data_IF_219709317304
#
_entry.id   IF_219709317304
#
_cell.length_a   1.000
_cell.length_b   1.000
_cell.length_c   1.000
_cell.angle_alpha   90.00
_cell.angle_beta   90.00
_cell.angle_gamma   90.00
#
_symmetry.space_group_name_H-M   'P 1'
#
loop_
_entity.id
_entity.type
_entity.pdbx_description
1 polymer ?
#
# COMPACT_ATOMS: atom_id res chain seq x y z
N UNK A 1 4.94 -22.02 4.52
CA UNK A 1 5.11 -20.62 4.19
C UNK A 1 5.31 -19.69 5.42
N UNK A 2 6.32 -19.01 5.22
CA UNK A 2 6.95 -17.96 6.50
C UNK A 2 6.06 -16.67 5.77
N UNK A 3 5.40 -16.32 6.47
CA UNK A 3 4.63 -14.89 6.45
C UNK A 3 5.59 -13.99 7.16
N UNK A 4 6.31 -12.76 6.70
CA UNK A 4 7.06 -11.47 6.99
C UNK A 4 6.13 -11.03 8.08
N UNK A 5 6.33 -10.63 9.32
CA UNK A 5 5.40 -10.12 10.45
C UNK A 5 5.72 -8.57 10.60
N UNK A 6 4.68 -7.86 11.10
CA UNK A 6 4.70 -6.50 11.63
C UNK A 6 3.97 -6.20 12.63
N UNK A 7 4.77 -5.44 13.35
CA UNK A 7 4.26 -4.93 14.74
C UNK A 7 3.38 -3.61 14.34
N UNK A 8 2.32 -3.99 15.11
CA UNK A 8 0.65 -3.01 14.84
C UNK A 8 1.33 -1.75 15.28
N UNK A 9 1.11 -0.28 14.31
CA UNK A 9 1.00 0.86 15.07
C UNK A 9 -0.34 1.29 14.94
N UNK A 10 -0.87 2.58 15.66
CA UNK A 10 -2.16 2.66 16.30
C UNK A 10 -2.05 3.97 15.42
N UNK A 11 -2.91 4.55 13.91
CA UNK A 11 -3.00 5.56 13.42
C UNK A 11 -3.82 6.52 14.98
N UNK A 12 -3.27 7.90 14.87
CA UNK A 12 -4.10 8.72 15.63
C UNK A 12 -5.80 8.40 14.79
N UNK A 13 -6.32 9.17 15.98
CA UNK A 13 -7.79 8.80 15.15
C UNK A 13 -7.81 10.42 15.21
N UNK A 14 -7.15 11.23 14.38
CA UNK A 14 -7.52 12.26 13.48
C UNK A 14 -8.54 12.14 12.45
N UNK A 15 -10.24 13.20 13.57
CA UNK A 15 -10.70 13.04 11.79
C UNK A 15 -10.04 13.64 10.77
N UNK A 16 -10.37 13.21 9.57
CA UNK A 16 -9.84 13.00 8.12
C UNK A 16 -8.99 14.64 8.19
N UNK A 17 -8.47 14.81 8.59
CA UNK A 17 -7.78 16.20 8.63
C UNK A 17 -7.84 16.99 7.12
N UNK A 18 -8.54 17.63 6.75
CA UNK A 18 -8.99 18.44 6.05
C UNK A 18 -9.56 17.55 4.73
N UNK A 19 -10.35 16.67 5.37
CA UNK A 19 -11.15 16.35 4.24
C UNK A 19 -11.04 15.42 3.33
N UNK A 20 -9.56 14.64 3.28
CA UNK A 20 -8.46 14.37 1.75
C UNK A 20 -8.86 12.94 2.61
N UNK A 21 -8.63 12.00 1.43
CA UNK A 21 -8.89 10.20 1.12
C UNK A 21 -7.64 9.98 0.95
N UNK A 22 -6.26 10.17 1.83
CA UNK A 22 -5.19 9.57 1.69
C UNK A 22 -4.76 7.80 1.28
N UNK A 23 -4.14 8.21 -0.12
CA UNK A 23 -3.57 6.72 0.16
C UNK A 23 -2.11 7.16 -0.26
N UNK A 24 -1.50 5.81 0.67
CA UNK A 24 0.01 5.72 0.68
C UNK A 24 0.39 4.92 -0.22
N UNK A 25 2.03 5.28 -0.50
CA UNK A 25 2.15 4.57 -1.50
C UNK A 25 3.95 4.27 -0.75
N UNK A 26 4.24 3.41 -0.44
CA UNK A 26 5.53 2.89 -0.12
C UNK A 26 6.78 2.23 -0.91
N UNK A 27 7.34 2.62 -1.29
CA UNK A 27 8.39 1.95 -2.26
C UNK A 27 9.47 2.76 -2.37
N UNK A 28 10.78 2.28 -2.49
CA UNK A 28 11.74 3.21 -3.48
C UNK A 28 11.09 3.37 -5.27
N UNK A 29 11.66 4.15 -5.51
CA UNK A 29 11.60 4.77 -7.47
C UNK A 29 12.27 3.93 -7.92
N UNK A 30 11.87 2.55 -8.14
CA UNK A 30 12.34 1.89 -9.28
C UNK A 30 11.21 0.87 -10.33
N UNK A 31 11.75 0.83 -11.21
CA UNK A 31 11.00 -0.02 -12.26
C UNK A 31 10.19 -1.16 -11.70
N UNK A 32 10.44 -2.09 -10.98
CA UNK A 32 9.39 -3.24 -10.99
C UNK A 32 8.70 -2.96 -9.60
N UNK A 33 8.72 -1.43 -8.77
CA UNK A 33 7.97 -1.14 -8.21
C UNK A 33 6.41 0.05 -8.61
N UNK A 34 7.00 0.45 -9.79
CA UNK A 34 5.68 0.74 -10.50
C UNK A 34 5.54 1.83 -9.97
N UNK A 35 6.26 3.21 -9.25
CA UNK A 35 6.17 3.72 -8.09
C UNK A 35 5.20 4.95 -8.49
N UNK A 36 4.61 5.62 -9.80
CA UNK A 36 4.25 6.62 -9.98
C UNK A 36 3.10 5.93 -10.52
N UNK A 37 2.43 4.70 -10.48
CA UNK A 37 0.98 4.15 -11.00
C UNK A 37 -0.04 4.82 -10.35
N UNK A 38 0.36 4.79 -8.89
CA UNK A 38 -0.92 5.98 -8.46
C UNK A 38 -0.91 6.96 -8.23
N UNK A 39 0.14 8.02 -8.53
CA UNK A 39 -0.34 9.38 -8.82
C UNK A 39 -0.88 9.65 -10.38
N UNK A 40 -0.28 8.66 -11.36
CA UNK A 40 -1.00 8.55 -12.52
C UNK A 40 -2.39 8.38 -12.60
N UNK A 41 -2.96 6.88 -11.92
CA UNK A 41 -4.29 7.01 -11.67
C UNK A 41 -5.21 7.93 -10.69
N UNK A 42 -4.37 8.49 -9.82
CA UNK A 42 -5.32 9.72 -9.00
C UNK A 42 -5.68 11.01 -9.82
N UNK A 43 -4.63 11.09 -10.72
CA UNK A 43 -4.45 12.28 -11.51
C UNK A 43 -5.79 12.31 -13.04
N UNK A 44 -6.36 11.28 -12.81
CA UNK A 44 -7.68 10.51 -13.58
C UNK A 44 -9.19 10.71 -13.17
N UNK A 45 -9.08 11.28 -11.59
CA UNK A 45 -10.44 11.18 -10.69
C UNK A 45 -10.52 12.07 -11.33
N UNK A 46 -11.86 12.17 -10.88
CA UNK A 46 -12.91 13.38 -11.09
C UNK A 46 -12.63 14.38 -10.08
N UNK A 47 -13.18 15.74 -10.60
CA UNK A 47 -12.76 17.02 -9.75
C UNK A 47 -13.15 17.04 -7.96
N UNK A 48 -13.96 16.33 -8.10
CA UNK A 48 -14.68 16.30 -6.97
C UNK A 48 -14.14 15.07 -6.11
N UNK A 49 -13.21 14.12 -6.29
CA UNK A 49 -12.56 13.76 -5.67
C UNK A 49 -11.49 14.14 -4.96
N UNK A 50 -11.41 13.53 -3.09
CA UNK A 50 -10.78 13.99 -2.54
C UNK A 50 -9.16 13.26 -1.92
N UNK A 51 -9.01 12.20 -2.94
CA UNK A 51 -8.01 11.60 -3.03
C UNK A 51 -6.46 12.22 -2.79
N UNK A 52 -5.83 11.96 -1.97
CA UNK A 52 -4.23 12.22 -2.04
C UNK A 52 -3.04 11.38 -2.07
N UNK A 53 -2.55 11.28 -3.00
CA UNK A 53 -1.53 10.46 -2.76
C UNK A 53 -0.17 10.60 -2.30
N UNK A 54 0.38 10.04 -0.78
CA UNK A 54 1.27 10.45 -0.20
C UNK A 54 2.46 9.10 -0.45
N UNK A 55 3.59 9.25 -1.57
CA UNK A 55 4.25 8.42 -1.64
C UNK A 55 5.97 8.51 -1.26
N UNK A 56 6.38 7.84 -0.31
CA UNK A 56 7.53 7.38 0.57
C UNK A 56 8.31 6.46 0.11
N UNK A 57 9.54 6.97 -0.32
CA UNK A 57 10.77 6.41 -0.51
C UNK A 57 11.58 7.26 -1.64
N UNK A 58 12.66 6.95 -1.57
CA UNK A 58 13.76 7.25 -2.37
C UNK A 58 14.04 6.94 -3.83
N UNK A 59 14.46 7.52 -4.91
CA UNK A 59 14.95 7.32 -6.27
C UNK A 59 16.29 6.93 -6.42
N UNK A 60 16.14 5.80 -6.86
CA UNK A 60 17.40 4.90 -6.98
C UNK A 60 18.21 4.68 -8.98
N UNK A 61 17.44 6.17 -9.02
CA UNK A 61 18.13 6.48 -10.30
C UNK A 61 17.91 8.31 -10.55
N UNK A 62 18.56 8.88 -11.45
CA UNK A 62 18.24 10.13 -12.11
C UNK A 62 16.81 10.56 -13.07
N UNK A 63 16.66 9.70 -12.97
CA UNK A 63 15.55 9.08 -14.50
C UNK A 63 14.73 9.18 -13.35
N UNK A 64 14.43 8.28 -12.56
CA UNK A 64 13.53 8.00 -11.52
C UNK A 64 13.35 9.53 -10.60
N UNK A 65 13.93 10.17 -10.10
CA UNK A 65 14.00 11.34 -9.64
C UNK A 65 13.74 12.54 -10.38
N UNK A 66 13.97 12.38 -11.40
CA UNK A 66 13.19 13.47 -12.62
C UNK A 66 12.33 13.43 -12.92
N UNK A 67 11.48 11.72 -12.70
CA UNK A 67 9.92 11.28 -13.28
C UNK A 67 8.96 12.35 -12.14
N UNK A 68 9.70 11.55 -10.88
CA UNK A 68 8.54 12.27 -9.54
C UNK A 68 8.84 13.77 -9.41
N UNK A 69 9.70 14.63 -9.74
CA UNK A 69 9.82 15.31 -9.54
C UNK A 69 8.49 16.16 -10.62
N UNK A 70 8.41 15.95 -11.81
CA UNK A 70 7.83 15.73 -13.03
C UNK A 70 6.42 15.41 -12.44
N UNK A 71 5.80 14.77 -11.50
CA UNK A 71 4.76 14.43 -11.43
C UNK A 71 4.33 15.27 -10.17
N UNK A 72 5.06 15.37 -9.18
CA UNK A 72 5.07 16.41 -7.85
C UNK A 72 4.56 17.73 -8.85
N UNK A 73 5.24 18.11 -9.80
CA UNK A 73 4.57 19.75 -10.24
C UNK A 73 3.38 19.74 -10.91
N UNK A 74 2.97 18.48 -11.62
CA UNK A 74 1.96 18.58 -12.55
C UNK A 74 0.61 17.87 -12.13
N UNK A 75 0.78 17.33 -10.90
CA UNK A 75 0.45 16.54 -10.07
C UNK A 75 -0.94 17.16 -8.41
N UNK A 76 -1.34 18.07 -8.45
CA UNK A 76 -1.89 18.64 -7.32
C UNK A 76 -2.30 17.41 -6.28
N UNK A 77 -2.88 16.05 -6.50
CA UNK A 77 -2.83 14.89 -5.80
C UNK A 77 -2.06 14.17 -5.23
N UNK A 78 -0.81 14.77 -5.68
CA UNK A 78 0.55 13.77 -5.52
C UNK A 78 1.39 14.83 -4.76
N UNK A 79 1.74 13.74 -3.48
CA UNK A 79 3.02 14.55 -2.77
C UNK A 79 3.60 13.49 -2.95
N UNK A 80 5.25 13.72 -2.88
CA UNK A 80 6.40 12.79 -2.68
C UNK A 80 7.28 13.47 -1.43
N UNK A 81 7.01 12.64 -0.56
CA UNK A 81 7.65 12.44 1.20
C UNK A 81 9.02 11.97 1.29
N UNK A 82 9.86 11.79 0.08
CA UNK A 82 11.01 11.55 0.07
C UNK A 82 11.30 10.25 0.83
N UNK A 83 12.32 9.97 1.19
CA UNK A 83 12.84 9.08 2.42
C UNK A 83 12.48 9.44 3.52
N UNK A 84 11.93 8.66 4.50
CA UNK A 84 11.61 8.68 5.95
C UNK A 84 12.10 7.79 6.58
N UNK A 85 11.94 8.04 7.59
CA UNK A 85 12.40 6.61 8.93
C UNK A 85 11.37 5.93 9.08
N UNK A 86 12.01 4.39 9.32
CA UNK A 86 11.21 3.41 9.30
C UNK A 86 9.64 3.63 10.01
N UNK A 87 9.83 4.78 11.25
CA UNK A 87 8.85 4.64 12.77
C UNK A 87 8.21 6.04 11.89
N UNK A 88 8.63 6.79 11.00
CA UNK A 88 7.97 7.98 10.43
C UNK A 88 7.34 7.44 9.21
N UNK A 89 7.47 6.40 8.60
CA UNK A 89 7.04 5.89 7.65
C UNK A 89 5.70 4.92 8.12
N UNK A 90 6.10 4.07 8.94
CA UNK A 90 4.61 3.01 9.73
C UNK A 90 3.97 4.13 10.20
N UNK A 91 3.74 5.44 10.52
CA UNK A 91 3.25 6.89 11.09
C UNK A 91 2.45 6.95 10.39
N UNK A 92 2.65 7.63 8.97
CA UNK A 92 2.20 7.94 7.63
C UNK A 92 1.40 6.49 7.26
N UNK A 93 1.45 5.68 7.04
CA UNK A 93 0.83 4.14 6.84
C UNK A 93 -0.45 4.35 7.84
N UNK A 94 -0.27 4.60 8.72
CA UNK A 94 -1.41 4.10 9.71
C UNK A 94 -2.34 4.94 10.01
N UNK A 95 -1.79 6.42 9.66
CA UNK A 95 -2.44 7.68 9.00
C UNK A 95 -3.02 7.94 8.04
N UNK A 96 -2.85 7.13 7.05
CA UNK A 96 -3.87 6.72 5.88
C UNK A 96 -5.26 6.03 5.59
N UNK A 97 -5.66 5.83 4.82
CA UNK A 97 -7.47 5.17 4.34
C UNK A 97 -6.65 4.47 3.71
N UNK A 98 -5.69 4.26 2.96
CA UNK A 98 -5.51 3.17 2.05
C UNK A 98 -3.94 3.22 1.89
N UNK A 99 -3.19 1.62 1.53
CA UNK A 99 -2.21 1.83 1.05
C UNK A 99 -2.41 1.04 -0.60
N UNK A 100 -1.58 1.99 -1.16
CA UNK A 100 -1.47 1.46 -2.57
C UNK A 100 -0.30 0.34 -3.07
N UNK A 101 -0.02 -0.40 -3.59
CA UNK A 101 1.26 -1.47 -3.91
C UNK A 101 0.69 -1.37 -5.41
N UNK A 102 1.76 -1.27 -6.01
CA UNK A 102 1.89 -1.28 -8.09
C UNK A 102 2.98 -1.89 -8.19
N UNK A 103 3.37 -2.81 -7.66
CA UNK A 103 4.60 -3.34 -7.88
C UNK A 103 4.53 -4.52 -9.19
N UNK A 104 5.24 -4.54 -10.28
CA UNK A 104 4.98 -5.65 -11.12
C UNK A 104 5.48 -7.08 -10.56
N UNK A 105 6.69 -6.83 -9.67
CA UNK A 105 7.32 -8.04 -8.95
C UNK A 105 6.98 -7.92 -7.50
N UNK A 106 6.94 -8.91 -6.58
CA UNK A 106 7.25 -9.16 -5.50
C UNK A 106 7.26 -10.55 -4.82
N UNK A 107 8.21 -10.70 -4.11
CA UNK A 107 8.40 -11.90 -3.29
C UNK A 107 7.66 -12.02 -2.10
N UNK A 108 7.75 -11.23 -0.65
CA UNK A 108 6.77 -10.58 0.27
C UNK A 108 7.04 -8.73 0.44
N UNK A 109 6.16 -8.14 0.77
CA UNK A 109 5.94 -7.07 0.82
C UNK A 109 5.95 -7.01 2.31
N UNK A 110 7.02 -5.70 2.53
CA UNK A 110 6.86 -5.32 4.26
C UNK A 110 5.89 -4.17 4.49
N UNK A 111 5.40 -3.50 3.18
CA UNK A 111 4.43 -2.58 3.05
C UNK A 111 3.23 -2.79 3.41
N UNK A 112 2.76 -4.55 2.89
CA UNK A 112 1.60 -4.92 2.63
C UNK A 112 1.39 -5.36 4.21
N UNK A 113 2.21 -6.16 4.63
CA UNK A 113 2.35 -6.39 6.30
C UNK A 113 2.14 -5.87 7.34
N UNK A 114 2.40 -4.41 7.06
CA UNK A 114 2.53 -3.66 8.10
C UNK A 114 1.08 -2.67 7.64
N UNK A 115 0.48 -2.59 6.48
CA UNK A 115 -0.64 -1.83 6.21
C UNK A 115 -1.80 -3.16 7.16
N UNK A 116 -1.59 -4.66 7.02
CA UNK A 116 -2.61 -5.17 7.76
C UNK A 116 -2.21 -5.13 9.00
N UNK A 117 -1.48 -5.16 9.81
CA UNK A 117 -1.10 -5.01 11.17
C UNK A 117 -1.49 -3.60 11.59
N UNK A 118 -1.48 -2.61 11.01
CA UNK A 118 -2.17 -1.62 10.87
C UNK A 118 -4.03 -1.28 10.93
N UNK A 119 -4.34 -2.44 10.22
CA UNK A 119 -5.77 -2.58 10.03
C UNK A 119 -6.10 -0.97 8.58
N UNK A 120 -5.16 -0.74 8.18
CA UNK A 120 -5.33 0.05 6.81
C UNK A 120 -5.35 -0.86 5.42
N UNK A 121 -6.69 -0.59 4.91
CA UNK A 121 -6.83 -1.57 3.59
C UNK A 121 -5.74 -1.25 2.21
N UNK A 122 -6.16 -2.24 1.56
CA UNK A 122 -4.58 -2.20 0.59
C UNK A 122 -5.59 -2.18 -0.89
N UNK A 123 -4.90 -1.44 -1.91
CA UNK A 123 -4.73 -1.96 -3.45
C UNK A 123 -4.25 -2.75 -3.80
N UNK A 124 -4.38 -3.74 -4.67
CA UNK A 124 -2.56 -4.61 -4.89
C UNK A 124 -2.73 -4.79 -6.45
N UNK A 125 -1.48 -4.71 -7.54
CA UNK A 125 -1.43 -5.36 -8.66
C UNK A 125 -1.55 -6.94 -8.13
N UNK A 126 -2.34 -7.54 -9.66
CA UNK A 126 -2.65 -9.05 -9.18
C UNK A 126 -1.38 -9.74 -9.54
N UNK A 127 -0.69 -9.88 -8.68
CA UNK A 127 0.83 -10.54 -9.04
C UNK A 127 0.72 -11.53 -7.84
N UNK A 128 1.30 -12.82 -7.74
CA UNK A 128 1.83 -14.31 -7.10
C UNK A 128 2.20 -13.56 -6.10
N UNK A 129 2.78 -12.74 -5.43
CA UNK A 129 3.14 -12.84 -4.35
C UNK A 129 2.64 -11.78 -3.57
N UNK A 130 1.85 -11.11 -3.90
CA UNK A 130 0.74 -10.20 -3.17
C UNK A 130 -0.51 -11.20 -2.71
N UNK A 131 -0.71 -12.37 -3.85
CA UNK A 131 -2.21 -12.95 -3.61
C UNK A 131 -1.81 -13.87 -2.61
N UNK A 132 -0.66 -14.39 -2.33
CA UNK A 132 -0.25 -15.11 -1.41
C UNK A 132 -0.28 -14.64 -0.17
N UNK A 133 -0.08 -13.52 0.46
CA UNK A 133 -0.66 -13.05 0.93
C UNK A 133 -2.16 -12.48 1.15
N UNK A 134 -3.02 -11.70 0.52
CA UNK A 134 -3.92 -11.53 0.41
C UNK A 134 -5.34 -11.90 -0.13
N UNK A 135 -4.92 -13.42 -0.46
CA UNK A 135 -5.98 -14.46 -1.27
C UNK A 135 -5.79 -14.07 -2.65
N UNK A 136 -6.34 -14.95 -3.17
CA UNK A 136 -6.59 -15.24 -4.84
C UNK A 136 -8.17 -14.10 -4.96
N UNK A 137 -9.29 -14.19 -4.22
CA UNK A 137 -10.38 -13.33 -4.44
C UNK A 137 -10.29 -12.20 -3.50
N UNK A 138 -8.94 -11.65 -3.78
CA UNK A 138 -9.29 -10.16 -2.47
C UNK A 138 -9.88 -9.37 -3.81
N UNK A 139 -10.70 -8.37 -3.10
CA UNK A 139 -11.55 -7.44 -4.08
C UNK A 139 -10.75 -6.33 -4.76
N UNK A 140 -9.62 -6.09 -4.13
CA UNK A 140 -8.63 -4.63 -4.18
C UNK A 140 -7.89 -5.34 -5.35
N UNK A 141 -8.04 -6.25 -5.90
CA UNK A 141 -6.83 -6.21 -7.09
C UNK A 141 -7.13 -5.60 -8.32
N UNK A 142 -6.19 -4.59 -9.07
CA UNK A 142 -6.01 -4.39 -10.67
C UNK A 142 -4.98 -4.93 -10.74
N UNK A 143 -5.30 -5.03 -12.21
CA UNK A 143 -4.16 -5.59 -13.51
C UNK A 143 -2.47 -4.89 -13.33
N UNK A 144 -1.84 -5.32 -13.72
CA UNK A 144 -0.06 -4.52 -13.39
C UNK A 144 -0.61 -3.81 -14.58
N UNK A 145 0.23 -2.66 -14.08
CA UNK A 145 0.24 -1.42 -15.19
C UNK A 145 -0.95 -1.12 -16.02
N UNK A 146 -1.93 -1.44 -15.39
CA UNK A 146 -3.68 -1.00 -16.00
C UNK A 146 -3.80 0.51 -15.25
N UNK A 147 -3.65 1.91 -15.35
CA UNK A 147 -3.82 3.24 -14.68
C UNK A 147 -5.33 3.08 -14.53
N UNK A 148 -6.04 2.86 -15.81
CA UNK A 148 -7.22 3.01 -16.13
C UNK A 148 -8.46 2.12 -14.99
N UNK A 149 -7.80 0.91 -14.65
CA UNK A 149 -8.38 -0.32 -13.98
C UNK A 149 -8.11 0.15 -11.93
N UNK A 150 -6.77 0.92 -12.29
CA UNK A 150 -6.51 1.75 -10.90
C UNK A 150 -7.52 3.09 -10.33
N UNK A 151 -7.68 3.48 -11.27
CA UNK A 151 -8.36 4.54 -11.64
C UNK A 151 -10.10 4.46 -11.37
N UNK A 152 -10.84 3.63 -11.96
CA UNK A 152 -11.54 3.19 -11.24
C UNK A 152 -11.59 2.27 -9.65
N UNK A 153 -10.79 2.03 -9.57
CA UNK A 153 -11.18 0.99 -8.27
C UNK A 153 -11.03 2.29 -7.12
N UNK A 154 -9.81 3.14 -7.52
CA UNK A 154 -9.70 4.47 -6.01
C UNK A 154 -11.13 5.15 -6.06
N UNK A 155 -11.58 5.27 -7.01
CA UNK A 155 -13.24 6.09 -7.21
C UNK A 155 -14.03 5.50 -6.54
N UNK A 156 -14.32 4.17 -6.72
CA UNK A 156 -15.27 3.29 -6.01
C UNK A 156 -14.74 2.82 -4.30
N UNK A 157 -13.64 2.97 -4.69
CA UNK A 157 -13.28 3.17 -2.59
C UNK A 157 -13.43 4.28 -2.22
N UNK A 158 -13.55 5.52 -2.96
CA UNK A 158 -13.92 6.54 -2.23
C UNK A 158 -15.57 6.79 -2.08
N UNK A 159 -16.14 6.58 -3.63
CA UNK A 159 -17.13 6.92 -3.19
C UNK A 159 -18.08 5.75 -2.57
N UNK A 160 -18.27 4.17 -2.73
CA UNK A 160 -18.88 3.31 -1.51
C UNK A 160 -18.47 3.10 -0.37
N UNK A 161 -18.93 3.65 0.54
CA UNK A 161 -18.80 3.11 1.95
C UNK A 161 -18.04 1.59 2.29
N UNK A 162 -19.50 0.99 1.67
CA UNK A 162 -19.61 -0.54 2.26
C UNK A 162 -18.53 -1.16 1.28
N UNK A 163 -18.05 -1.10 -0.04
CA UNK A 163 -16.88 -1.46 -0.71
C UNK A 163 -15.45 -1.29 0.05
N UNK A 164 -15.26 0.06 0.76
CA UNK A 164 -14.44 0.27 1.61
C UNK A 164 -14.53 -0.70 2.73
N UNK A 165 -15.52 -0.61 3.31
CA UNK A 165 -15.57 -1.49 4.90
C UNK A 165 -15.63 -3.02 4.38
N UNK A 166 -15.41 -3.51 3.31
CA UNK A 166 -14.92 -5.22 3.00
C UNK A 166 -13.64 -5.23 2.47
N UNK A 167 -13.02 -4.12 2.05
CA UNK A 167 -11.82 -4.05 2.00
C UNK A 167 -11.04 -4.28 3.12
N UNK A 168 -11.29 -3.43 4.15
CA UNK A 168 -11.36 -3.25 5.54
C UNK A 168 -11.68 -4.41 6.42
N UNK A 169 -12.14 -5.32 6.57
CA UNK A 169 -12.67 -6.57 6.82
C UNK A 169 -12.13 -7.72 6.49
N UNK A 170 -11.47 -7.47 5.25
CA UNK A 170 -10.48 -8.79 4.42
C UNK A 170 -9.05 -8.37 5.10
N UNK A 171 -8.67 -7.43 4.97
CA UNK A 171 -7.48 -7.38 5.57
C UNK A 171 -7.10 -7.17 7.10
N UNK A 172 -8.50 -6.90 8.33
CA UNK A 172 -8.58 -7.51 9.57
C UNK A 172 -8.15 -8.99 9.92
N UNK A 173 -9.16 -9.24 8.80
CA UNK A 173 -9.08 -11.22 9.29
C UNK A 173 -7.63 -11.79 8.40
N UNK A 174 -6.87 -11.14 8.19
CA UNK A 174 -5.42 -10.93 7.77
C UNK A 174 -4.35 -11.27 8.45
N UNK A 175 -4.81 -10.14 9.88
CA UNK A 175 -3.84 -10.06 10.76
C UNK A 175 -2.83 -10.80 11.68
N UNK A 176 -3.97 -11.65 11.95
CA UNK A 176 -2.92 -13.16 12.72
C UNK A 176 -1.75 -13.67 11.55
N UNK A 177 -2.14 -13.39 10.54
CA UNK A 177 -0.97 -13.95 9.35
C UNK A 177 0.71 -13.06 9.69
N UNK A 178 0.49 -11.86 9.66
CA UNK A 178 1.62 -11.03 9.97
C UNK A 178 2.15 -10.65 11.72
N UNK A 179 1.68 -11.24 12.69
CA UNK A 179 1.86 -11.21 13.65
C UNK A 179 3.06 -11.97 14.44
N UNK A 180 4.14 -11.03 14.70
CA UNK A 180 5.37 -11.76 15.18
C UNK A 180 5.54 -12.76 15.87
N UNK A 181 4.43 -12.91 16.74
CA UNK A 181 4.65 -14.89 17.31
C UNK A 181 4.84 -15.66 16.07
N UNK A 182 3.70 -15.52 15.20
CA UNK A 182 3.70 -16.64 14.06
C UNK A 182 5.09 -16.77 13.39
N UNK A 183 5.74 -15.47 12.60
CA UNK A 183 6.79 -15.77 12.40
C UNK A 183 7.98 -16.53 13.00
N UNK A 184 7.71 -15.90 14.17
CA UNK A 184 8.40 -16.61 15.37
C UNK A 184 8.26 -18.73 15.62
N UNK A 185 7.70 -18.61 15.89
CA UNK A 185 6.95 -19.56 15.23
C UNK A 185 7.40 -20.73 14.42
N UNK A 186 6.79 -20.69 13.38
CA UNK A 186 7.36 -20.77 11.86
C UNK A 186 8.86 -20.88 11.62
N UNK A 187 9.59 -20.16 11.77
CA UNK A 187 10.60 -20.36 11.62
C UNK A 187 11.45 -21.28 12.99
N UNK A 188 10.95 -21.14 13.87
CA UNK A 188 11.10 -22.52 15.02
C UNK A 188 10.70 -23.64 14.63
N UNK A 189 9.54 -23.88 13.84
CA UNK A 189 9.39 -25.32 13.46
C UNK A 189 10.07 -25.86 12.03
N UNK A 190 10.63 -24.83 11.18
CA UNK A 190 11.52 -24.99 9.85
C UNK A 190 12.85 -25.12 10.46
N UNK A 191 13.14 -24.82 11.63
CA UNK A 191 14.67 -25.25 11.86
C UNK A 191 15.17 -26.30 12.70
N UNK A 192 13.38 -26.67 13.41
CA UNK A 192 13.63 -28.43 14.09
C UNK A 192 13.40 -29.57 13.29
N UNK A 193 13.00 -28.82 11.73
CA UNK A 193 12.63 -29.76 10.49
C UNK A 193 14.17 -30.29 10.00
N UNK A 194 14.74 -29.34 10.47
CA UNK A 194 16.79 -29.55 9.52
C UNK A 194 18.00 -30.08 10.64
N UNK A 195 16.91 -30.60 11.81
CA UNK A 195 17.91 -31.12 13.27
C UNK A 195 17.59 -32.60 13.04
#
# INVERSE_FOLDING_TARGET
VIYQSAERVRGRNYPATNGFFKVCVISHLRPEKDPLRTAMAARRLPSSSRVRVLHIGRPLSDAMARQVRAETARNPRFCWLGELSHARTRQVLANSQLLSVTSRMEGSSNALSEAIASSVPVVASKISGLMGTLGRDYPGYFPVGQTGALTQLLDKIESNPDFYRRLKAHCARLRPLVEPKRERAAWRELLAELE
#
